data_IF_251005342316
#
_entry.id   IF_251005342316
#
_cell.length_a   1.000
_cell.length_b   1.000
_cell.length_c   1.000
_cell.angle_alpha   90.00
_cell.angle_beta   90.00
_cell.angle_gamma   90.00
#
_symmetry.space_group_name_H-M   'P 1'
#
loop_
_entity.id
_entity.type
_entity.pdbx_description
1 polymer ?
#
# COMPACT_ATOMS: atom_id res chain seq x y z
N UNK A 1 18.40 -7.39 1.24
CA UNK A 1 16.92 -7.14 2.18
C UNK A 1 16.71 -8.49 2.70
N UNK A 2 15.76 -8.40 3.47
CA UNK A 2 15.49 -9.52 4.56
C UNK A 2 13.52 -10.22 4.60
N UNK A 3 13.30 -11.48 4.25
CA UNK A 3 12.05 -11.93 4.26
C UNK A 3 11.31 -11.61 5.92
N UNK A 4 10.55 -10.97 6.05
CA UNK A 4 9.96 -11.03 6.99
C UNK A 4 8.48 -11.68 7.36
N UNK A 5 8.07 -12.90 8.62
CA UNK A 5 6.87 -13.12 8.84
C UNK A 5 6.74 -12.70 9.79
N UNK A 6 5.33 -11.93 9.95
CA UNK A 6 5.02 -12.23 11.28
C UNK A 6 3.55 -12.55 11.20
N UNK A 7 3.97 -13.73 12.66
CA UNK A 7 2.76 -14.84 13.10
C UNK A 7 2.21 -14.50 14.37
N UNK A 8 0.96 -14.83 13.88
CA UNK A 8 -0.08 -14.41 14.93
C UNK A 8 -1.48 -15.47 15.34
N UNK A 9 -1.58 -15.80 16.59
CA UNK A 9 -1.96 -16.93 16.80
C UNK A 9 -2.71 -16.70 18.35
N UNK A 10 -4.06 -17.60 18.25
CA UNK A 10 -4.12 -18.27 19.98
C UNK A 10 -3.43 -19.01 20.24
N UNK A 11 -2.95 -19.01 21.54
CA UNK A 11 -1.51 -19.62 21.99
C UNK A 11 -2.57 -20.56 23.54
N UNK A 12 -2.65 -21.74 22.88
CA UNK A 12 -2.79 -22.78 24.04
C UNK A 12 -1.62 -23.58 24.38
N UNK A 13 -1.73 -24.21 25.60
CA UNK A 13 -0.52 -25.08 26.34
C UNK A 13 -0.01 -25.69 25.36
N UNK A 14 -0.85 -26.47 24.32
CA UNK A 14 -0.25 -27.33 23.46
C UNK A 14 0.76 -26.57 22.19
N UNK A 15 0.50 -25.33 21.94
CA UNK A 15 0.88 -24.51 20.63
C UNK A 15 2.20 -23.98 21.47
N UNK A 16 1.82 -23.24 22.90
CA UNK A 16 3.22 -22.55 23.58
C UNK A 16 4.66 -23.65 23.51
N UNK A 17 3.87 -25.11 23.83
CA UNK A 17 5.12 -26.32 24.10
C UNK A 17 5.72 -26.55 22.19
N UNK A 18 4.73 -26.39 21.47
CA UNK A 18 5.32 -26.49 20.21
C UNK A 18 6.36 -25.92 19.47
N UNK A 19 5.88 -24.41 20.12
CA UNK A 19 7.00 -23.22 19.37
C UNK A 19 7.68 -23.13 20.20
N UNK A 20 7.68 -23.63 21.70
CA UNK A 20 9.20 -23.70 22.86
C UNK A 20 9.77 -24.54 22.27
N UNK A 21 9.56 -25.58 21.70
CA UNK A 21 10.57 -26.69 21.52
C UNK A 21 11.56 -26.59 19.54
N UNK A 22 10.19 -25.20 19.33
CA UNK A 22 11.40 -24.99 17.76
C UNK A 22 11.74 -23.57 18.21
N UNK A 23 12.29 -23.18 19.59
CA UNK A 23 12.84 -22.24 20.11
C UNK A 23 12.70 -20.95 20.24
N UNK A 24 10.83 -20.99 19.69
CA UNK A 24 10.47 -19.43 20.04
C UNK A 24 9.58 -19.87 21.54
N UNK A 25 9.86 -18.96 22.36
CA UNK A 25 8.82 -18.64 23.68
C UNK A 25 7.48 -18.03 23.44
N UNK A 26 6.87 -18.42 23.60
CA UNK A 26 5.30 -17.92 23.51
C UNK A 26 4.49 -17.76 24.82
N UNK A 27 3.82 -16.74 24.89
CA UNK A 27 2.79 -16.70 26.41
C UNK A 27 1.84 -17.76 26.08
N UNK A 28 0.88 -18.11 26.55
CA UNK A 28 -0.82 -17.98 26.86
C UNK A 28 -1.47 -17.19 26.34
N UNK A 29 -2.79 -17.35 25.30
CA UNK A 29 -3.76 -15.75 25.36
C UNK A 29 -2.95 -15.74 23.66
N UNK A 30 -3.56 -14.58 22.97
CA UNK A 30 -3.35 -13.88 21.71
C UNK A 30 -1.62 -13.28 21.58
N UNK A 31 -0.84 -13.99 21.02
CA UNK A 31 0.59 -13.89 20.71
C UNK A 31 0.80 -13.52 19.32
N UNK A 32 1.59 -12.39 18.99
CA UNK A 32 2.26 -12.28 17.71
C UNK A 32 3.86 -12.38 17.66
N UNK A 33 4.87 -12.77 16.72
CA UNK A 33 5.47 -12.49 16.83
C UNK A 33 6.45 -12.50 14.99
N UNK A 34 7.92 -11.64 15.06
CA UNK A 34 8.56 -12.01 13.98
C UNK A 34 9.68 -12.60 13.62
N UNK A 35 10.19 -12.96 12.44
CA UNK A 35 10.98 -14.09 12.28
C UNK A 35 11.59 -13.91 10.68
N UNK A 36 12.80 -14.29 10.59
CA UNK A 36 13.38 -13.64 9.59
C UNK A 36 12.99 -15.19 8.75
N UNK A 37 12.71 -15.31 7.39
CA UNK A 37 12.82 -16.47 6.40
C UNK A 37 13.97 -17.15 6.53
N UNK A 38 15.06 -16.03 6.54
CA UNK A 38 16.65 -17.20 6.69
C UNK A 38 16.73 -17.94 8.15
N UNK A 39 16.28 -17.49 9.14
CA UNK A 39 16.09 -17.52 10.30
C UNK A 39 16.20 -19.51 10.82
N UNK A 40 17.40 -20.46 11.03
CA UNK A 40 17.32 -21.46 11.01
C UNK A 40 15.68 -22.34 11.76
N UNK A 41 15.19 -22.12 12.57
CA UNK A 41 14.13 -21.74 13.18
C UNK A 41 12.89 -22.01 12.08
N UNK A 42 12.87 -20.83 10.96
CA UNK A 42 11.84 -20.68 9.94
C UNK A 42 10.98 -22.05 9.63
N UNK A 43 11.67 -23.43 9.30
CA UNK A 43 11.32 -24.65 8.83
C UNK A 43 10.19 -24.76 9.51
N UNK A 44 11.02 -25.07 10.67
CA UNK A 44 9.73 -25.39 12.10
C UNK A 44 8.44 -24.44 12.38
N UNK A 45 8.84 -23.51 12.44
CA UNK A 45 7.70 -22.46 12.43
C UNK A 45 6.71 -22.55 11.82
N UNK A 46 7.10 -22.33 10.31
CA UNK A 46 6.67 -22.68 9.24
C UNK A 46 5.48 -24.13 9.37
N UNK A 47 6.03 -24.81 9.95
CA UNK A 47 5.17 -25.79 9.89
C UNK A 47 4.14 -25.87 11.09
N UNK A 48 4.97 -25.60 12.48
CA UNK A 48 3.38 -24.92 13.20
C UNK A 48 2.66 -23.92 13.19
N UNK A 49 3.14 -22.87 12.52
CA UNK A 49 1.71 -21.72 12.10
C UNK A 49 0.80 -22.44 10.97
N UNK A 50 0.94 -23.42 10.27
CA UNK A 50 0.14 -23.94 9.16
C UNK A 50 -0.66 -24.77 10.00
N UNK A 51 0.07 -26.03 10.61
CA UNK A 51 -0.41 -26.36 11.98
C UNK A 51 -1.45 -26.01 12.70
N UNK A 52 -1.37 -25.05 13.25
CA UNK A 52 -2.13 -24.36 14.37
C UNK A 52 -3.09 -23.17 13.78
N UNK A 53 -3.20 -23.08 12.37
CA UNK A 53 -3.78 -22.37 11.49
C UNK A 53 -3.52 -20.95 12.05
N UNK A 54 -2.42 -20.17 12.57
CA UNK A 54 -1.94 -19.33 12.24
C UNK A 54 -2.08 -18.45 11.09
N UNK A 55 -2.15 -16.86 11.47
CA UNK A 55 -2.06 -16.11 10.62
C UNK A 55 -1.07 -15.54 10.37
N UNK A 56 -0.24 -15.63 8.97
CA UNK A 56 1.18 -15.43 8.32
C UNK A 56 0.91 -13.77 7.81
N UNK A 57 1.65 -12.98 8.22
CA UNK A 57 1.64 -11.93 6.87
C UNK A 57 3.15 -11.61 7.09
N UNK A 58 3.17 -11.57 5.52
CA UNK A 58 4.76 -11.45 4.82
C UNK A 58 5.24 -10.35 4.31
N UNK A 59 6.25 -9.70 4.59
CA UNK A 59 7.24 -8.21 4.32
C UNK A 59 8.50 -8.53 3.67
N UNK A 60 8.85 -7.43 3.16
CA UNK A 60 10.08 -7.34 3.04
C UNK A 60 10.85 -6.35 4.02
N UNK A 61 12.12 -6.39 4.38
CA UNK A 61 12.32 -5.04 5.01
C UNK A 61 13.94 -4.67 4.49
N UNK A 62 13.89 -3.63 4.24
CA UNK A 62 14.77 -3.25 2.77
C UNK A 62 16.22 -2.55 3.91
N UNK A 63 17.23 -2.40 3.18
CA UNK A 63 18.41 -1.72 4.22
C UNK A 63 18.34 -0.52 3.39
N UNK A 64 18.96 0.73 4.26
CA UNK A 64 18.89 1.72 3.85
C UNK A 64 19.67 1.93 2.33
N UNK A 65 20.61 0.97 2.02
CA UNK A 65 21.64 1.29 1.01
C UNK A 65 20.82 0.78 -0.38
N UNK A 66 19.91 -0.08 0.12
CA UNK A 66 18.94 -0.82 -0.87
C UNK A 66 18.18 0.16 -1.29
N UNK A 67 17.44 0.40 -0.46
CA UNK A 67 16.76 1.98 -0.33
C UNK A 67 17.15 3.08 -1.42
N UNK A 68 18.11 3.41 -0.67
CA UNK A 68 18.99 4.98 -1.34
C UNK A 68 19.68 4.33 -2.51
N UNK A 69 19.74 3.07 -2.72
CA UNK A 69 20.59 2.80 -3.99
C UNK A 69 19.50 2.61 -5.00
N UNK A 70 17.57 2.56 -4.84
CA UNK A 70 16.92 2.56 -5.97
C UNK A 70 16.43 3.20 -7.16
N UNK A 71 16.37 2.96 -8.43
CA UNK A 71 16.12 4.32 -9.26
C UNK A 71 14.92 4.51 -9.02
N UNK A 72 14.05 3.79 -8.76
CA UNK A 72 12.49 4.54 -8.31
C UNK A 72 12.13 3.48 -6.74
N UNK A 73 11.13 3.79 -6.97
CA UNK A 73 10.28 3.26 -5.20
C UNK A 73 9.13 3.13 -4.74
N UNK A 74 8.06 2.52 -5.27
CA UNK A 74 6.74 2.54 -5.05
C UNK A 74 6.18 2.65 -3.17
N UNK A 75 5.25 3.67 -3.03
CA UNK A 75 4.83 3.85 -1.36
C UNK A 75 4.12 2.73 -1.37
N UNK A 76 3.83 2.18 -0.51
CA UNK A 76 3.56 1.58 0.95
C UNK A 76 2.98 1.72 2.06
N UNK A 77 1.34 2.81 1.94
CA UNK A 77 0.89 2.89 3.42
C UNK A 77 1.50 2.82 4.19
N UNK A 78 2.11 3.00 5.42
CA UNK A 78 1.91 2.69 7.02
C UNK A 78 0.83 3.28 7.55
N UNK A 79 0.59 4.36 7.59
CA UNK A 79 -0.92 4.70 8.24
C UNK A 79 -2.53 4.67 7.02
N UNK A 80 -3.22 3.95 7.48
CA UNK A 80 -5.01 4.45 6.74
C UNK A 80 -5.41 4.92 7.93
N UNK A 81 -6.72 6.00 7.29
CA UNK A 81 -7.16 6.21 8.59
C UNK A 81 -8.00 7.12 7.83
N UNK A 82 -9.86 6.90 8.24
CA UNK A 82 -11.00 7.02 7.62
C UNK A 82 -11.32 6.22 6.20
N UNK A 83 -12.53 6.32 5.77
CA UNK A 83 -12.73 5.72 4.23
C UNK A 83 -13.19 6.89 3.66
N UNK A 84 -13.65 6.79 2.60
CA UNK A 84 -13.72 7.36 0.94
C UNK A 84 -15.29 7.91 1.23
N UNK A 85 -16.10 8.84 1.59
CA UNK A 85 -17.46 8.82 1.86
C UNK A 85 -18.14 9.20 0.18
N UNK A 86 -19.39 9.14 0.17
CA UNK A 86 -20.78 8.61 1.09
C UNK A 86 -20.15 6.39 1.07
N UNK A 87 -19.43 6.25 2.51
CA UNK A 87 -19.11 4.75 2.42
C UNK A 87 -20.06 3.55 2.16
N UNK A 88 -21.48 4.14 2.89
CA UNK A 88 -22.56 3.32 3.06
C UNK A 88 -22.92 2.54 1.15
N UNK A 89 -22.61 1.70 1.06
CA UNK A 89 -23.61 0.75 0.16
C UNK A 89 -22.12 0.94 -1.52
N UNK A 90 -21.23 1.63 -0.66
CA UNK A 90 -19.85 1.59 -1.84
C UNK A 90 -20.37 3.14 -2.46
N UNK A 91 -21.06 3.91 -1.84
CA UNK A 91 -21.87 5.37 -2.75
C UNK A 91 -20.13 6.10 -3.02
N UNK A 92 -19.52 6.03 -2.39
CA UNK A 92 -18.21 6.64 -2.58
C UNK A 92 -18.01 6.83 -4.57
N UNK A 93 -18.06 5.46 -5.09
CA UNK A 93 -17.97 5.10 -6.24
C UNK A 93 -18.45 5.84 -7.19
N UNK A 94 -19.57 6.16 -6.87
CA UNK A 94 -20.19 7.05 -8.01
C UNK A 94 -20.16 8.45 -7.71
N UNK A 95 -20.07 8.84 -6.42
CA UNK A 95 -19.41 10.13 -5.66
C UNK A 95 -18.29 10.73 -6.26
N UNK A 96 -17.33 9.87 -6.78
CA UNK A 96 -15.90 10.28 -7.00
C UNK A 96 -15.60 10.05 -8.19
N UNK A 97 -15.86 8.73 -8.66
CA UNK A 97 -15.21 8.29 -10.31
C UNK A 97 -16.53 8.41 -10.90
N UNK A 98 -15.96 8.23 -12.49
CA UNK A 98 -16.23 8.10 -13.70
C UNK A 98 -16.41 6.27 -13.99
N UNK A 99 -17.10 5.32 -13.93
CA UNK A 99 -17.53 4.25 -13.57
C UNK A 99 -18.13 3.76 -15.05
N UNK A 100 -18.04 4.36 -16.30
CA UNK A 100 -17.86 3.99 -17.83
C UNK A 100 -17.19 2.03 -17.83
N UNK A 101 -15.85 2.48 -17.25
CA UNK A 101 -14.96 1.70 -17.13
C UNK A 101 -14.71 0.78 -16.76
N UNK A 102 -15.46 0.68 -15.46
CA UNK A 102 -15.42 0.04 -13.87
C UNK A 102 -15.96 -1.40 -14.18
N UNK A 103 -15.14 -2.05 -13.60
CA UNK A 103 -16.07 -3.61 -13.40
C UNK A 103 -15.86 -4.27 -12.05
N UNK A 104 -17.05 -4.05 -11.89
CA UNK A 104 -17.70 -4.65 -10.10
C UNK A 104 -16.84 -5.89 -9.90
N UNK A 105 -16.91 -6.88 -10.86
CA UNK A 105 -16.08 -8.26 -10.64
C UNK A 105 -14.77 -8.57 -10.25
N UNK A 106 -13.93 -7.02 -10.85
CA UNK A 106 -12.50 -7.22 -10.36
C UNK A 106 -11.81 -5.90 -10.22
N UNK A 107 -12.81 -4.88 -9.66
CA UNK A 107 -12.68 -3.32 -8.84
C UNK A 107 -11.72 -2.42 -10.17
N UNK A 108 -11.27 -2.79 -11.41
CA UNK A 108 -10.43 -2.26 -12.20
C UNK A 108 -11.35 -1.31 -13.00
N UNK A 109 -10.31 -0.01 -13.34
CA UNK A 109 -11.00 0.45 -14.39
C UNK A 109 -11.89 2.22 -14.23
N UNK A 110 -11.97 2.13 -12.88
CA UNK A 110 -12.66 3.36 -12.21
C UNK A 110 -11.57 4.78 -12.72
N UNK A 111 -12.52 5.68 -12.86
CA UNK A 111 -11.40 7.34 -13.12
C UNK A 111 -11.60 8.48 -12.43
N UNK A 112 -10.98 8.74 -11.45
CA UNK A 112 -11.56 9.64 -10.90
C UNK A 112 -11.87 11.04 -11.55
N UNK A 113 -12.94 11.48 -11.10
CA UNK A 113 -13.65 12.69 -11.90
C UNK A 113 -13.86 13.81 -10.62
N UNK A 114 -14.50 13.67 -9.57
CA UNK A 114 -14.48 14.52 -8.21
C UNK A 114 -13.49 14.42 -7.46
N UNK A 115 -13.65 15.29 -6.16
CA UNK A 115 -12.54 14.81 -5.00
C UNK A 115 -12.97 13.93 -3.88
N UNK A 116 -12.29 12.99 -3.62
CA UNK A 116 -12.59 12.50 -2.17
C UNK A 116 -13.04 13.29 -0.96
N UNK A 117 -14.57 12.56 -0.32
CA UNK A 117 -15.03 13.30 0.83
C UNK A 117 -14.64 12.22 2.19
N UNK A 118 -14.12 13.23 2.87
CA UNK A 118 -14.19 12.88 3.82
C UNK A 118 -15.00 13.09 5.12
N UNK A 119 -15.61 11.70 5.85
CA UNK A 119 -16.52 12.55 7.01
C UNK A 119 -16.02 13.71 8.20
N UNK A 120 -14.23 13.68 8.38
CA UNK A 120 -14.02 14.90 9.01
C UNK A 120 -12.90 14.90 8.69
N UNK A 121 -12.09 16.06 8.88
CA UNK A 121 -10.90 15.87 8.86
C UNK A 121 -9.49 14.74 9.71
N UNK A 122 -8.72 14.73 8.68
CA UNK A 122 -7.82 13.57 9.71
C UNK A 122 -6.99 14.09 11.17
N UNK A 123 -7.41 13.32 11.99
CA UNK A 123 -6.12 13.77 12.97
C UNK A 123 -4.41 13.22 12.51
N UNK A 124 -3.77 13.79 12.47
CA UNK A 124 -2.46 13.49 11.76
C UNK A 124 -1.36 13.08 12.79
N UNK A 125 -1.58 13.25 13.91
CA UNK A 125 -0.61 13.19 15.11
C UNK A 125 0.45 13.16 14.65
N UNK A 126 1.41 12.03 14.54
CA UNK A 126 2.87 12.27 14.07
C UNK A 126 2.84 11.80 12.23
N UNK A 127 1.90 11.92 11.83
CA UNK A 127 1.70 11.19 10.24
C UNK A 127 1.96 12.65 9.57
N UNK A 128 2.60 12.40 7.81
CA UNK A 128 2.25 13.22 7.29
C UNK A 128 1.50 12.78 6.01
N UNK A 129 1.72 11.17 5.52
CA UNK A 129 1.15 10.89 4.70
C UNK A 129 0.32 9.85 5.51
N UNK A 130 -1.37 9.78 4.41
CA UNK A 130 -2.47 8.87 4.25
C UNK A 130 -2.62 8.16 3.37
N UNK A 131 -3.52 7.30 3.65
CA UNK A 131 -4.14 6.27 2.51
C UNK A 131 -5.52 6.11 3.05
N UNK A 132 -6.67 5.83 2.41
CA UNK A 132 -7.89 5.81 3.15
C UNK A 132 -8.23 4.36 2.81
N UNK A 133 -8.84 3.90 3.81
CA UNK A 133 -9.61 2.59 3.33
C UNK A 133 -9.79 2.41 2.35
N UNK A 134 -9.72 0.91 1.79
CA UNK A 134 -10.68 0.82 -0.05
C UNK A 134 -10.01 1.77 -1.17
N UNK A 135 -9.24 2.40 -0.86
CA UNK A 135 -8.53 3.32 -2.21
C UNK A 135 -6.93 3.38 -1.87
N UNK A 136 -6.72 2.06 -2.51
CA UNK A 136 -5.16 1.52 -2.33
C UNK A 136 -4.25 2.72 -3.59
N UNK A 137 -4.96 3.39 -4.35
CA UNK A 137 -4.00 3.75 -5.88
C UNK A 137 -4.15 5.60 -5.44
N UNK A 138 -4.46 6.47 -4.25
CA UNK A 138 -4.59 7.23 -3.92
C UNK A 138 -3.95 7.99 -2.64
N UNK A 139 -2.72 8.88 -2.36
CA UNK A 139 -2.99 9.30 -1.40
C UNK A 139 -3.05 10.78 -0.87
N UNK A 140 -3.04 11.34 0.44
CA UNK A 140 -3.12 12.06 1.25
C UNK A 140 -2.05 12.99 1.88
N UNK A 141 -2.08 14.07 1.88
CA UNK A 141 -0.74 14.74 2.62
C UNK A 141 -1.86 15.74 3.23
N UNK A 142 -0.82 16.32 4.38
CA UNK A 142 -0.81 17.58 4.57
C UNK A 142 -0.40 18.73 3.47
N UNK A 143 -1.35 20.02 3.32
CA UNK A 143 -0.96 20.95 2.73
C UNK A 143 0.81 21.48 2.04
N UNK A 144 1.14 21.45 3.71
CA UNK A 144 2.61 21.92 4.05
C UNK A 144 3.59 21.14 3.49
N UNK A 145 3.00 19.77 3.52
CA UNK A 145 4.30 18.60 2.89
C UNK A 145 3.92 18.54 1.42
N UNK A 146 2.54 18.85 1.02
CA UNK A 146 2.55 18.86 -0.68
C UNK A 146 3.45 20.35 -1.19
N UNK A 147 3.11 21.19 -0.54
CA UNK A 147 3.76 22.14 -1.10
C UNK A 147 5.55 22.62 -0.89
N UNK A 148 5.93 21.74 0.33
CA UNK A 148 7.46 21.74 0.38
C UNK A 148 7.61 20.40 -0.57
N UNK A 149 7.54 19.32 -0.88
CA UNK A 149 8.10 17.86 -1.11
C UNK A 149 7.31 17.67 -2.90
N UNK A 150 6.23 18.60 -2.81
CA UNK A 150 5.55 17.54 -4.27
C UNK A 150 5.45 18.55 -5.03
N UNK A 151 5.29 19.45 -4.79
CA UNK A 151 4.85 20.95 -5.73
C UNK A 151 6.18 21.17 -6.51
N UNK A 152 7.34 21.11 -5.88
CA UNK A 152 8.46 21.57 -7.00
C UNK A 152 8.75 20.86 -7.37
N UNK A 153 8.27 18.79 -7.70
CA UNK A 153 8.43 18.08 -8.63
C UNK A 153 7.51 18.43 -9.79
N UNK A 154 6.57 19.65 -9.41
CA UNK A 154 5.16 19.36 -10.57
C UNK A 154 4.32 18.52 -10.35
N UNK A 155 4.22 18.10 -9.01
CA UNK A 155 3.17 17.36 -8.66
C UNK A 155 1.75 18.33 -8.15
N UNK A 156 0.85 17.97 -8.88
CA UNK A 156 -0.58 18.84 -8.34
C UNK A 156 -1.21 18.24 -7.20
N UNK A 157 -1.83 18.70 -6.83
CA UNK A 157 -3.41 18.67 -5.83
C UNK A 157 -4.66 18.48 -5.84
N UNK A 158 -5.51 18.07 -5.34
CA UNK A 158 -7.10 18.00 -5.49
C UNK A 158 -7.69 18.42 -4.08
N UNK A 159 -8.19 19.35 -3.91
CA UNK A 159 -8.85 19.43 -2.61
C UNK A 159 -9.43 17.86 -2.15
N UNK A 160 -10.00 18.02 -0.94
CA UNK A 160 -10.46 17.03 -0.07
C UNK A 160 -12.13 17.76 0.60
N UNK A 161 -12.94 17.09 0.42
CA UNK A 161 -14.51 17.87 0.70
C UNK A 161 -14.61 17.13 2.33
N UNK A 162 -15.38 17.97 2.99
CA UNK A 162 -16.08 17.32 4.09
C UNK A 162 -17.40 16.89 4.12
N UNK A 163 -17.99 15.56 3.95
CA UNK A 163 -19.05 15.11 3.29
C UNK A 163 -20.07 15.27 3.71
N UNK A 164 -19.94 16.41 5.05
CA UNK A 164 -21.43 16.73 5.29
C UNK A 164 -21.94 18.24 4.82
N UNK A 165 -20.25 18.74 4.24
CA UNK A 165 -21.12 20.05 4.30
C UNK A 165 -20.65 20.50 2.51
N UNK A 166 -20.13 20.14 1.76
CA UNK A 166 -18.76 20.10 1.05
C UNK A 166 -18.12 20.85 0.32
N UNK A 167 -17.73 21.46 1.47
CA UNK A 167 -16.60 22.53 2.06
C UNK A 167 -15.15 21.82 1.85
N UNK A 168 -14.46 22.39 1.16
CA UNK A 168 -12.97 22.11 1.40
C UNK A 168 -12.16 22.01 2.54
N UNK A 169 -11.29 20.81 2.87
CA UNK A 169 -10.83 20.69 3.89
C UNK A 169 -9.50 21.26 3.87
N UNK A 170 -8.93 22.29 4.90
CA UNK A 170 -8.17 22.92 5.13
C UNK A 170 -6.39 22.10 4.96
N UNK A 171 -6.83 20.90 6.08
CA UNK A 171 -5.89 20.23 6.96
C UNK A 171 -5.73 19.14 5.73
N UNK A 172 -5.96 18.95 4.62
CA UNK A 172 -5.10 17.72 4.11
C UNK A 172 -5.54 17.87 2.15
N UNK A 173 -4.77 17.51 1.23
CA UNK A 173 -5.11 17.41 0.09
C UNK A 173 -4.06 16.25 -0.47
N UNK A 174 -5.40 15.95 -1.59
CA UNK A 174 -5.35 14.40 -2.20
C UNK A 174 -3.84 14.62 -3.36
N UNK A 175 -2.55 14.15 -3.56
CA UNK A 175 -1.72 14.23 -4.57
C UNK A 175 -2.31 13.53 -5.73
N UNK A 176 -2.29 14.47 -7.02
CA UNK A 176 -2.77 14.34 -7.90
C UNK A 176 -2.16 13.86 -9.22
N UNK A 177 -1.94 12.59 -9.43
CA UNK A 177 -1.30 11.50 -10.31
C UNK A 177 -1.24 10.97 -11.38
N UNK A 178 -1.19 11.75 -12.61
CA UNK A 178 -2.15 11.19 -13.80
C UNK A 178 -1.21 10.49 -14.63
N UNK A 179 -0.13 10.74 -14.37
CA UNK A 179 1.11 10.38 -15.39
C UNK A 179 1.19 8.09 -15.01
N UNK A 180 1.75 7.86 -16.34
CA UNK A 180 0.69 5.69 -15.62
C UNK A 180 2.49 5.46 -16.43
N UNK A 181 3.11 4.55 -15.63
CA UNK A 181 3.85 3.73 -16.74
C UNK A 181 3.57 2.17 -16.67
N UNK A 182 4.52 1.21 -18.01
CA UNK A 182 4.50 0.22 -17.44
C UNK A 182 5.57 -0.65 -16.74
N UNK A 183 5.20 -1.74 -16.27
CA UNK A 183 5.90 -2.26 -15.36
C UNK A 183 6.57 -3.45 -16.44
N UNK A 184 7.80 -3.61 -15.66
CA UNK A 184 8.09 -5.69 -16.12
C UNK A 184 7.67 -6.20 -14.91
N UNK A 185 6.70 -7.06 -15.45
CA UNK A 185 5.91 -8.23 -14.88
C UNK A 185 6.24 -9.48 -15.77
N UNK A 186 7.34 -9.40 -16.08
CA UNK A 186 7.36 -10.57 -16.65
C UNK A 186 7.47 -12.21 -15.94
N UNK A 187 8.27 -11.77 -14.49
CA UNK A 187 8.00 -12.79 -13.29
C UNK A 187 6.73 -12.69 -12.09
N UNK A 188 5.79 -12.22 -13.08
CA UNK A 188 4.52 -12.07 -11.74
C UNK A 188 3.63 -12.61 -13.11
N UNK A 189 2.47 -13.99 -12.29
CA UNK A 189 1.64 -14.56 -12.37
C UNK A 189 0.52 -13.57 -12.41
N UNK A 190 -0.61 -13.46 -13.68
CA UNK A 190 -1.99 -12.43 -13.61
C UNK A 190 -2.80 -13.87 -13.71
N UNK A 191 -4.04 -12.83 -13.07
CA UNK A 191 -5.32 -13.47 -13.73
C UNK A 191 -6.16 -12.58 -14.03
N UNK A 192 -6.33 -13.07 -15.24
CA UNK A 192 -7.68 -12.39 -15.80
C UNK A 192 -8.93 -12.31 -15.74
N UNK A 193 -9.64 -11.26 -15.78
CA UNK A 193 -10.66 -10.90 -15.34
C UNK A 193 -11.81 -11.40 -16.35
N UNK A 194 -12.80 -12.51 -16.02
CA UNK A 194 -13.91 -13.15 -16.86
C UNK A 194 -15.24 -12.36 -17.41
N UNK A 195 -14.82 -11.21 -16.57
CA UNK A 195 -16.04 -9.85 -16.95
C UNK A 195 -15.67 -8.66 -18.33
N UNK A 196 -14.08 -8.48 -17.88
CA UNK A 196 -13.67 -7.46 -18.45
C UNK A 196 -12.56 -7.82 -19.07
N UNK A 197 -12.02 -8.98 -18.97
CA UNK A 197 -10.93 -9.72 -19.93
C UNK A 197 -9.55 -8.59 -19.38
N UNK A 198 -9.50 -8.05 -18.77
CA UNK A 198 -8.39 -7.03 -17.97
C UNK A 198 -7.14 -8.18 -17.18
N UNK A 199 -6.08 -7.77 -16.91
CA UNK A 199 -4.96 -8.93 -15.99
C UNK A 199 -5.22 -8.09 -14.74
N UNK A 200 -4.94 -8.79 -14.00
CA UNK A 200 -4.68 -8.18 -12.24
C UNK A 200 -3.97 -9.10 -11.97
N UNK A 201 -2.45 -8.65 -10.92
CA UNK A 201 -1.40 -9.15 -10.66
C UNK A 201 -1.70 -9.08 -8.96
N UNK A 202 -1.49 -9.96 -8.21
CA UNK A 202 -2.10 -10.21 -6.86
C UNK A 202 0.24 -8.99 -6.22
N UNK A 203 -0.31 -8.01 -5.40
CA UNK A 203 0.43 -6.96 -4.90
C UNK A 203 1.70 -8.20 -4.51
N UNK A 204 3.27 -7.83 -4.95
CA UNK A 204 4.31 -8.42 -4.55
C UNK A 204 4.56 -7.91 -3.13
N UNK A 205 4.16 -9.27 -2.06
CA UNK A 205 4.67 -9.09 -1.04
C UNK A 205 5.78 -9.34 -0.32
N UNK A 206 6.28 -10.20 -1.37
CA UNK A 206 8.20 -10.59 -1.15
C UNK A 206 8.75 -9.46 -2.04
N UNK A 207 10.67 -9.51 -2.12
CA UNK A 207 11.28 -8.68 -2.91
C UNK A 207 10.86 -7.47 -3.08
N UNK A 208 11.81 -7.04 -4.01
CA UNK A 208 11.74 -5.69 -4.83
C UNK A 208 10.23 -5.74 -5.80
N UNK A 209 9.65 -4.54 -6.00
CA UNK A 209 8.36 -3.88 -6.69
C UNK A 209 9.07 -4.11 -8.02
N UNK A 210 8.25 -4.95 -9.01
CA UNK A 210 8.13 -4.48 -10.26
C UNK A 210 9.02 -3.14 -10.53
N UNK A 211 9.81 -3.04 -11.58
CA UNK A 211 10.72 -2.12 -12.33
C UNK A 211 9.71 -1.55 -13.81
N UNK A 212 9.28 0.09 -13.19
CA UNK A 212 8.81 0.92 -14.30
C UNK A 212 9.58 0.25 -15.51
N UNK A 213 9.28 0.46 -16.90
CA UNK A 213 10.05 0.80 -17.68
C UNK A 213 10.68 2.41 -18.23
N UNK A 214 9.65 3.27 -17.78
CA UNK A 214 10.24 4.41 -18.11
C UNK A 214 9.34 5.49 -17.16
N UNK A 215 10.02 6.36 -16.34
CA UNK A 215 9.38 7.68 -15.65
C UNK A 215 8.96 8.84 -16.49
N UNK A 216 7.66 8.54 -16.13
CA UNK A 216 7.15 9.85 -16.99
C UNK A 216 6.75 11.01 -16.21
N UNK A 217 7.03 10.96 -15.08
CA UNK A 217 7.34 11.97 -13.95
C UNK A 217 8.11 11.93 -12.59
N UNK A 218 8.20 12.51 -11.93
CA UNK A 218 8.89 12.16 -10.62
C UNK A 218 7.86 11.55 -9.71
N UNK A 219 6.91 11.80 -9.63
CA UNK A 219 5.23 10.35 -9.16
C UNK A 219 4.59 10.17 -10.34
N UNK A 220 4.44 8.74 -10.65
CA UNK A 220 3.29 8.35 -11.53
C UNK A 220 3.05 6.97 -10.80
N UNK A 221 1.65 6.55 -11.87
CA UNK A 221 1.36 5.38 -11.45
C UNK A 221 1.87 3.98 -12.18
N UNK A 222 1.34 2.84 -11.58
CA UNK A 222 1.41 1.99 -12.38
C UNK A 222 0.27 1.84 -13.84
N UNK A 223 0.62 1.25 -15.02
CA UNK A 223 -0.87 1.14 -16.47
C UNK A 223 -1.19 -0.15 -15.60
N UNK A 224 -0.17 -1.25 -15.23
CA UNK A 224 -1.31 -2.30 -14.49
C UNK A 224 -2.08 -2.39 -13.19
N UNK A 225 -2.91 -3.00 -13.06
CA UNK A 225 -3.83 -3.03 -11.98
C UNK A 225 -3.30 -4.02 -10.43
N UNK A 226 -3.20 -4.19 -9.46
CA UNK A 226 -3.05 -5.20 -8.58
C UNK A 226 -4.02 -5.01 -7.62
N UNK A 227 -4.51 -6.36 -7.18
CA UNK A 227 -5.29 -6.83 -6.06
C UNK A 227 -5.72 -8.18 -6.16
N UNK A 228 -7.02 -8.02 -5.52
CA UNK A 228 -7.38 -9.39 -5.03
C UNK A 228 -9.44 -9.11 -4.95
N UNK A 229 -9.98 -10.28 -5.71
CA UNK A 229 -11.42 -10.27 -5.54
C UNK A 229 -11.92 -9.24 -6.14
N UNK A 230 -12.64 -8.38 -5.49
CA UNK A 230 -13.40 -7.13 -6.53
C UNK A 230 -12.17 -4.92 -6.04
N UNK A 231 -11.33 -6.00 -5.57
CA UNK A 231 -10.58 -5.21 -5.34
C UNK A 231 -9.14 -4.63 -6.50
N UNK A 232 -8.72 -3.45 -7.15
CA UNK A 232 -7.73 -3.10 -8.26
C UNK A 232 -7.50 -1.62 -8.18
N UNK A 233 -5.90 -1.36 -7.56
CA UNK A 233 -5.38 -0.15 -7.85
C UNK A 233 -4.10 -0.34 -8.23
N UNK A 234 -3.71 0.51 -8.87
CA UNK A 234 -2.42 0.92 -9.39
C UNK A 234 -1.39 1.65 -8.30
N UNK A 235 -0.34 0.70 -8.66
CA UNK A 235 0.91 1.17 -7.85
C UNK A 235 1.48 2.42 -8.09
N UNK A 236 1.79 2.89 -6.69
CA UNK A 236 2.16 4.75 -6.77
C UNK A 236 3.68 4.28 -6.71
N UNK A 237 4.43 5.07 -7.79
CA UNK A 237 6.07 4.99 -7.88
C UNK A 237 6.63 6.15 -7.75
N UNK A 238 7.50 6.81 -7.56
CA UNK A 238 8.35 7.77 -7.35
C UNK A 238 10.14 7.57 -7.53
N UNK A 239 10.59 8.33 -8.42
CA UNK A 239 12.10 8.57 -8.71
C UNK A 239 12.60 8.77 -7.58
N UNK A 240 14.12 8.19 -7.67
CA UNK A 240 14.83 8.13 -6.48
C UNK A 240 14.81 9.68 -6.02
N UNK A 241 14.92 10.76 -7.05
CA UNK A 241 15.23 12.07 -6.44
C UNK A 241 13.82 12.71 -5.50
N UNK A 242 12.86 12.45 -5.85
CA UNK A 242 11.49 12.97 -4.90
C UNK A 242 11.84 11.92 -3.85
N UNK A 243 12.10 10.59 -3.58
CA UNK A 243 12.47 9.64 -2.38
C UNK A 243 13.67 10.17 -1.75
N UNK A 244 14.60 10.75 -2.05
CA UNK A 244 15.39 11.37 -1.10
C UNK A 244 15.39 12.98 -0.25
N UNK A 245 14.47 13.32 -0.98
CA UNK A 245 13.52 14.62 -0.20
C UNK A 245 12.89 14.14 0.52
N UNK A 246 12.05 13.88 0.29
CA UNK A 246 11.04 12.64 1.52
C UNK A 246 11.30 11.87 2.34
N UNK A 247 12.60 11.21 1.80
CA UNK A 247 13.42 10.66 3.55
C UNK A 247 14.06 11.36 4.19
N UNK A 248 14.80 12.63 3.30
CA UNK A 248 15.73 13.39 4.07
C UNK A 248 14.44 14.48 5.16
N UNK A 249 13.45 14.61 4.58
CA UNK A 249 12.45 14.97 5.71
C UNK A 249 11.50 14.20 6.47
N UNK A 250 11.81 12.85 6.44
CA UNK A 250 11.55 11.74 7.86
C UNK A 250 10.34 11.62 7.68
N UNK A 251 9.52 11.81 6.37
CA UNK A 251 7.81 12.15 6.53
C UNK A 251 7.80 10.49 6.87
N UNK A 252 6.74 10.42 7.68
CA UNK A 252 5.58 9.77 8.60
C UNK A 252 4.31 9.25 7.26
N UNK A 253 3.78 8.35 8.29
CA UNK A 253 2.50 7.45 7.31
C UNK A 253 2.87 6.87 6.41
N UNK A 254 3.84 6.97 5.83
CA UNK A 254 4.32 6.04 4.40
C UNK A 254 5.51 4.90 4.42
N UNK A 255 5.95 3.98 3.48
CA UNK A 255 6.89 3.18 3.60
C UNK A 255 7.82 3.05 2.57
N UNK A 256 8.57 2.86 1.86
CA UNK A 256 8.94 2.37 0.27
C UNK A 256 9.52 0.86 0.16
N UNK A 257 9.24 0.82 -0.89
CA UNK A 257 9.77 -0.46 -1.66
C UNK A 257 10.17 -0.27 -2.68
N UNK A 258 11.57 -0.40 -2.55
CA UNK A 258 12.55 -0.39 -4.09
C UNK A 258 12.40 -0.93 -5.56
N UNK A 259 12.31 -0.56 -6.53
CA UNK A 259 11.99 -1.16 -7.77
C UNK A 259 13.36 -1.81 -7.86
N UNK A 260 12.90 -3.37 -8.57
CA UNK A 260 13.89 -4.27 -9.07
C UNK A 260 15.08 -3.02 -10.20
N UNK A 261 16.15 -3.97 -10.29
CA UNK A 261 17.41 -2.72 -10.88
C UNK A 261 17.79 -3.12 -12.32
#
# INVERSE_FOLDING_TARGET
MKIMHRIGLAVEEAERQAFLAAGVELETGFAAFQIEESDARWPAVEALARRFGAVDTVSTKFSAAELKGAQYLALAPAWHHGYPEPSEDRGYLAATYDLSGYCEACGAGKRQIQPFRFAKAPVWGKNDVLQLNWVFDEYFVKPEVWSALFEPFGIACRPVLLQKSGAALDSVVQLDVQAQAELDLSHLAATTCNCCGRPKYLPPVKGFHPRPETAPAAAFKSAQYFGSGASASQAFLVTRELYTKLAAADIKGVNFKPCAG
#
